data_IF_119171646815
#
_entry.id   IF_119171646815
#
_cell.length_a   1.000
_cell.length_b   1.000
_cell.length_c   1.000
_cell.angle_alpha   90.00
_cell.angle_beta   90.00
_cell.angle_gamma   90.00
#
_symmetry.space_group_name_H-M   'P 1'
#
loop_
_entity.id
_entity.type
_entity.pdbx_description
1 polymer ?
#
# COMPACT_ATOMS: atom_id res chain seq x y z
N UNK A 1 -2.42 15.48 -14.02
CA UNK A 1 -1.89 14.04 -14.76
C UNK A 1 -1.65 13.36 -13.27
N UNK A 2 -2.78 12.42 -13.50
CA UNK A 2 -2.53 10.77 -12.89
C UNK A 2 -0.99 10.40 -12.74
N UNK A 3 0.01 10.49 -11.40
CA UNK A 3 0.98 9.50 -11.84
C UNK A 3 0.91 7.95 -11.84
N UNK A 4 1.64 7.47 -12.53
CA UNK A 4 1.53 5.83 -13.17
C UNK A 4 1.16 5.02 -12.12
N UNK A 5 1.39 5.26 -10.99
CA UNK A 5 0.75 4.25 -9.46
C UNK A 5 -0.46 4.46 -9.58
N UNK A 6 -1.08 5.55 -9.50
CA UNK A 6 -2.51 5.79 -9.12
C UNK A 6 -3.54 4.94 -9.98
N UNK A 7 -3.13 5.08 -11.70
CA UNK A 7 -3.91 3.82 -12.59
C UNK A 7 -3.47 2.42 -11.73
N UNK A 8 -2.55 2.33 -12.01
CA UNK A 8 -1.95 0.76 -11.10
C UNK A 8 -3.11 0.50 -9.92
N UNK A 9 -2.95 1.40 -9.13
CA UNK A 9 -3.41 0.95 -7.57
C UNK A 9 -5.27 0.87 -7.75
N UNK A 10 -5.73 1.48 -8.89
CA UNK A 10 -7.42 1.67 -9.36
C UNK A 10 -7.76 -0.24 -9.35
N UNK A 11 -6.84 -1.09 -10.11
CA UNK A 11 -7.03 -2.09 -10.36
C UNK A 11 -6.04 -3.49 -9.25
N UNK A 12 -5.98 -2.30 -8.58
CA UNK A 12 -6.05 -3.56 -6.86
C UNK A 12 -6.68 -4.83 -6.81
N UNK A 13 -7.84 -4.40 -6.53
CA UNK A 13 -9.07 -5.32 -6.39
C UNK A 13 -9.16 -6.43 -7.36
N UNK A 14 -8.76 -5.57 -8.60
CA UNK A 14 -8.54 -7.06 -9.65
C UNK A 14 -7.46 -8.08 -9.67
N UNK A 15 -6.67 -6.94 -9.57
CA UNK A 15 -5.03 -7.96 -9.24
C UNK A 15 -5.24 -9.02 -8.32
N UNK A 16 -6.09 -8.91 -6.94
CA UNK A 16 -6.14 -9.94 -5.87
C UNK A 16 -7.17 -10.79 -6.27
N UNK A 17 -8.23 -10.82 -7.12
CA UNK A 17 -9.13 -11.62 -7.52
C UNK A 17 -8.16 -12.19 -8.61
N UNK A 18 -7.32 -12.37 -9.57
CA UNK A 18 -6.56 -12.71 -10.35
C UNK A 18 -5.78 -13.84 -9.34
N UNK A 19 -5.09 -12.91 -8.47
CA UNK A 19 -4.39 -14.23 -7.83
C UNK A 19 -4.88 -14.80 -6.96
N UNK A 20 -6.23 -14.78 -6.38
CA UNK A 20 -6.55 -15.83 -5.34
C UNK A 20 -7.25 -17.16 -6.68
N UNK A 21 -7.47 -16.50 -7.98
CA UNK A 21 -7.86 -17.49 -8.91
C UNK A 21 -6.61 -18.78 -9.21
N UNK A 22 -5.18 -18.10 -8.79
CA UNK A 22 -4.22 -19.08 -8.68
C UNK A 22 -3.44 -18.45 -9.91
N UNK A 23 -3.50 -16.94 -10.34
CA UNK A 23 -2.76 -16.71 -11.79
C UNK A 23 -1.22 -15.86 -11.08
N UNK A 24 -0.27 -16.24 -11.36
CA UNK A 24 1.13 -15.71 -11.03
C UNK A 24 0.86 -14.26 -11.52
N UNK A 25 1.92 -13.25 -10.42
CA UNK A 25 1.87 -12.00 -10.73
C UNK A 25 2.17 -11.48 -12.10
N UNK A 26 3.14 -12.55 -12.85
CA UNK A 26 3.77 -12.49 -14.32
C UNK A 26 2.35 -12.18 -15.41
N UNK A 27 1.39 -13.28 -15.28
CA UNK A 27 0.78 -13.56 -16.37
C UNK A 27 -0.54 -12.02 -15.70
N UNK A 28 -0.77 -11.88 -14.82
CA UNK A 28 -1.32 -10.72 -14.39
C UNK A 28 -1.30 -9.52 -14.90
N UNK A 29 -0.06 -8.95 -14.95
CA UNK A 29 1.22 -7.94 -15.34
C UNK A 29 0.57 -8.23 -16.74
N UNK A 30 0.66 -9.41 -17.47
CA UNK A 30 0.63 -9.57 -18.87
C UNK A 30 -0.51 -9.22 -19.42
N UNK A 31 -1.82 -9.74 -18.80
CA UNK A 31 -3.23 -9.52 -19.00
C UNK A 31 -3.13 -8.35 -18.90
N UNK A 32 -3.51 -7.01 -17.89
CA UNK A 32 -3.78 -6.30 -17.72
C UNK A 32 -2.55 -5.19 -18.31
N UNK A 33 -1.48 -5.61 -19.13
CA UNK A 33 -0.97 -4.38 -19.96
C UNK A 33 0.21 -4.03 -19.05
N UNK A 34 0.72 -4.08 -18.21
CA UNK A 34 1.68 -3.37 -17.11
C UNK A 34 2.78 -3.32 -17.38
N UNK A 35 3.67 -2.27 -18.61
CA UNK A 35 4.88 -2.41 -18.77
C UNK A 35 5.62 -2.23 -17.89
N UNK A 36 6.74 -2.51 -17.66
CA UNK A 36 7.98 -2.27 -16.20
C UNK A 36 8.24 -3.40 -15.61
N UNK A 37 9.69 -3.57 -14.80
CA UNK A 37 10.13 -3.96 -14.27
C UNK A 37 9.29 -4.51 -12.85
N UNK A 38 8.97 -5.75 -12.68
CA UNK A 38 7.80 -6.32 -11.38
C UNK A 38 6.52 -5.07 -10.85
N UNK A 39 5.98 -5.07 -12.05
CA UNK A 39 4.93 -3.56 -11.46
C UNK A 39 3.35 -4.01 -10.29
N UNK A 40 3.71 -5.55 -10.18
CA UNK A 40 2.74 -5.75 -9.26
C UNK A 40 3.38 -6.28 -8.29
N UNK A 41 4.54 -6.72 -8.16
CA UNK A 41 5.12 -6.93 -6.83
C UNK A 41 5.42 -5.37 -6.01
N UNK A 42 6.39 -4.78 -6.76
CA UNK A 42 6.28 -3.06 -6.11
C UNK A 42 4.82 -2.56 -5.50
N UNK A 43 3.63 -2.89 -6.54
CA UNK A 43 2.33 -2.63 -6.11
C UNK A 43 1.88 -3.01 -4.78
N UNK A 44 2.23 -3.96 -4.29
CA UNK A 44 1.91 -4.96 -2.91
C UNK A 44 2.27 -4.89 -2.30
N UNK A 45 4.33 -4.72 -2.41
CA UNK A 45 5.24 -4.64 -1.57
C UNK A 45 4.75 -2.91 -0.72
N UNK A 46 4.37 -1.94 -1.72
CA UNK A 46 3.96 -0.61 -1.04
C UNK A 46 2.35 -0.68 -0.59
N UNK A 47 1.57 -1.43 -0.32
CA UNK A 47 0.19 -1.97 0.42
C UNK A 47 0.65 -2.30 1.65
N UNK A 48 1.09 -3.08 1.01
CA UNK A 48 1.92 -3.82 2.56
C UNK A 48 2.25 -3.26 3.58
N UNK A 49 3.24 -1.90 2.65
CA UNK A 49 3.95 -0.84 3.51
C UNK A 49 2.65 -0.15 4.31
N UNK A 50 1.78 0.88 3.49
CA UNK A 50 1.11 1.34 4.10
C UNK A 50 0.06 0.57 5.59
N UNK A 51 -0.15 -0.63 5.00
CA UNK A 51 -1.04 -1.12 6.24
C UNK A 51 -0.06 -1.21 7.12
N UNK A 52 1.16 -1.72 7.82
CA UNK A 52 2.18 -1.43 8.55
C UNK A 52 2.24 0.10 9.18
N UNK A 53 2.34 1.00 8.20
CA UNK A 53 2.51 2.49 9.01
C UNK A 53 1.24 3.17 9.25
N UNK A 54 -0.14 2.36 8.33
CA UNK A 54 -0.93 2.71 9.50
C UNK A 54 -1.18 2.04 11.03
N UNK A 55 -0.22 1.26 10.93
CA UNK A 55 -0.73 0.66 12.37
C UNK A 55 0.53 1.16 13.13
N UNK A 56 1.54 2.18 12.88
CA UNK A 56 2.95 2.52 13.62
C UNK A 56 2.57 4.05 13.65
N UNK A 57 1.47 4.57 14.27
CA UNK A 57 1.24 5.91 14.60
C UNK A 57 2.16 5.95 15.94
N UNK A 58 3.65 6.27 15.69
CA UNK A 58 4.62 6.40 17.10
C UNK A 58 5.76 6.68 16.67
N UNK A 59 6.07 7.77 15.46
CA UNK A 59 7.30 8.39 15.10
C UNK A 59 7.05 9.84 15.82
N UNK A 60 7.80 9.77 16.86
CA UNK A 60 8.20 10.63 17.55
C UNK A 60 7.50 11.86 18.08
N UNK A 61 6.66 12.00 18.86
CA UNK A 61 6.60 13.00 19.28
C UNK A 61 5.77 12.63 20.49
N UNK A 62 6.26 12.45 22.32
CA UNK A 62 5.60 12.30 23.15
C UNK A 62 4.08 13.34 23.10
N UNK A 63 3.13 13.00 23.49
CA UNK A 63 1.81 13.82 23.77
C UNK A 63 2.14 14.83 24.43
N UNK A 64 1.83 16.20 24.20
CA UNK A 64 2.58 17.46 25.17
C UNK A 64 1.56 16.65 26.41
N UNK A 65 1.50 16.96 27.74
CA UNK A 65 1.06 16.55 29.03
C UNK A 65 0.07 17.65 28.93
N UNK A 66 -1.44 17.06 29.73
CA UNK A 66 -2.31 18.30 29.73
C UNK A 66 -2.35 19.13 31.22
N UNK A 67 -2.64 20.27 31.49
CA UNK A 67 -2.64 21.29 32.76
C UNK A 67 -2.81 20.33 33.59
N UNK A 68 -3.91 19.55 33.60
CA UNK A 68 -4.61 19.10 34.78
C UNK A 68 -3.18 18.05 35.40
N UNK A 69 -1.96 17.64 34.24
CA UNK A 69 -1.10 16.49 34.41
C UNK A 69 0.20 17.25 35.72
N UNK A 70 0.27 18.57 35.52
CA UNK A 70 1.22 19.39 35.99
C UNK A 70 0.86 19.86 37.76
N UNK A 71 -0.47 19.95 37.88
CA UNK A 71 -1.42 20.54 38.76
C UNK A 71 -0.99 18.85 39.79
N UNK A 72 -0.06 18.73 40.21
CA UNK A 72 -0.01 17.87 41.76
C UNK A 72 0.42 18.28 42.63
#
# INVERSE_FOLDING_TARGET
MARRYQKVQKLLPEIKRMLESGMSQGEVAERLGLKGDRPIHALLKRERKKAMQVMSNQRGRKPARTLQEYQV
#
